data_IF_285394951002
#
_entry.id   IF_285394951002
#
_cell.length_a   1.000
_cell.length_b   1.000
_cell.length_c   1.000
_cell.angle_alpha   90.00
_cell.angle_beta   90.00
_cell.angle_gamma   90.00
#
_symmetry.space_group_name_H-M   'P 1'
#
loop_
_entity.id
_entity.type
_entity.pdbx_description
1 polymer ?
#
# COMPACT_ATOMS: atom_id res chain seq x y z
N UNK A 1 -1.37 -22.34 7.74
CA UNK A 1 -0.69 -21.06 7.09
C UNK A 1 -1.52 -20.17 6.19
N UNK A 2 -2.04 -18.99 6.65
CA UNK A 2 -2.94 -18.24 6.08
C UNK A 2 -2.03 -18.15 4.45
N UNK A 3 -2.91 -18.70 4.09
CA UNK A 3 -2.96 -18.22 2.49
C UNK A 3 -2.73 -16.49 2.09
N UNK A 4 -1.58 -15.92 1.73
CA UNK A 4 -1.36 -14.50 1.18
C UNK A 4 -2.13 -14.32 0.58
N UNK A 5 -2.99 -13.29 0.12
CA UNK A 5 -3.51 -12.82 -0.71
C UNK A 5 -2.99 -12.38 -2.26
N UNK A 6 -3.85 -12.68 -3.06
CA UNK A 6 -3.24 -12.75 -4.81
C UNK A 6 -2.36 -11.68 -4.98
N UNK A 7 -2.39 -10.28 -4.30
CA UNK A 7 -1.82 -9.39 -5.11
C UNK A 7 -0.06 -9.28 -3.98
N UNK A 8 0.11 -10.21 -2.64
CA UNK A 8 1.34 -9.79 -1.91
C UNK A 8 2.30 -10.97 -2.92
N UNK A 9 3.73 -10.29 -3.21
CA UNK A 9 4.64 -10.57 -3.96
C UNK A 9 5.62 -10.99 -3.14
N UNK A 10 5.95 -10.81 -2.08
CA UNK A 10 6.93 -10.70 -1.20
C UNK A 10 6.46 -10.69 -0.13
N UNK A 11 7.35 -11.17 1.66
CA UNK A 11 7.05 -11.04 3.09
C UNK A 11 7.57 -10.14 2.98
N UNK A 12 7.15 -8.94 4.24
CA UNK A 12 7.73 -7.87 4.38
C UNK A 12 8.33 -8.02 6.46
N UNK A 13 9.41 -8.14 6.97
CA UNK A 13 10.23 -8.58 8.42
C UNK A 13 8.72 -7.21 9.17
N UNK A 14 8.41 -7.74 10.44
CA UNK A 14 7.55 -6.76 11.29
C UNK A 14 8.36 -5.88 11.22
N UNK A 15 9.60 -5.42 11.74
CA UNK A 15 10.35 -4.38 12.18
C UNK A 15 10.27 -3.44 10.47
N UNK A 16 10.46 -3.43 9.51
CA UNK A 16 10.13 -2.58 7.95
C UNK A 16 8.98 -2.32 8.07
N UNK A 17 8.07 -3.00 8.62
CA UNK A 17 6.33 -3.06 8.69
C UNK A 17 6.03 -1.42 9.07
N UNK A 18 6.49 -2.37 10.97
CA UNK A 18 7.21 -1.07 11.61
C UNK A 18 7.45 0.32 11.06
N UNK A 19 8.25 0.71 10.67
CA UNK A 19 9.08 2.02 10.23
C UNK A 19 7.79 2.53 9.06
N UNK A 20 7.51 1.44 7.83
CA UNK A 20 6.67 2.01 6.98
C UNK A 20 5.51 2.84 8.12
N UNK A 21 4.58 2.37 8.67
CA UNK A 21 3.44 2.86 9.33
C UNK A 21 4.25 3.96 10.20
N UNK A 22 5.42 3.95 10.68
CA UNK A 22 5.83 5.62 11.49
C UNK A 22 5.51 6.44 10.03
N UNK A 23 6.40 6.03 8.62
CA UNK A 23 6.67 7.05 7.63
C UNK A 23 5.54 7.60 7.16
N UNK A 24 4.88 6.26 7.31
CA UNK A 24 3.01 6.98 7.04
C UNK A 24 1.87 7.97 8.04
N UNK A 25 2.23 7.78 8.58
CA UNK A 25 2.28 8.66 10.11
C UNK A 25 2.92 10.27 10.07
N UNK A 26 4.02 10.36 10.30
CA UNK A 26 5.03 11.59 9.72
C UNK A 26 4.50 11.79 8.28
N UNK A 27 4.16 11.52 7.31
CA UNK A 27 3.47 12.16 5.98
C UNK A 27 2.43 12.34 6.26
N UNK A 28 1.28 11.32 6.97
CA UNK A 28 0.25 12.27 6.84
C UNK A 28 0.23 13.99 7.46
N UNK A 29 0.80 13.91 9.03
CA UNK A 29 0.97 14.91 9.40
C UNK A 29 1.63 15.92 9.41
N UNK A 30 2.90 15.67 8.17
CA UNK A 30 3.64 16.72 7.62
C UNK A 30 3.60 17.10 6.01
N UNK A 31 2.93 15.99 5.49
CA UNK A 31 3.24 16.26 3.97
C UNK A 31 1.58 16.24 3.44
N UNK A 32 1.31 14.98 2.53
CA UNK A 32 0.22 14.74 1.58
C UNK A 32 -0.10 13.17 1.83
N UNK A 33 -0.75 12.85 1.79
CA UNK A 33 -0.95 11.36 1.85
C UNK A 33 -2.28 11.37 1.19
N UNK A 34 -2.25 10.04 -0.03
CA UNK A 34 -3.89 9.22 -0.62
C UNK A 34 -4.12 8.58 0.34
N UNK A 35 -5.30 8.18 0.41
CA UNK A 35 -6.31 7.05 0.96
C UNK A 35 -7.12 6.55 0.19
N UNK A 36 -7.11 4.60 0.04
CA UNK A 36 -7.81 4.19 -0.68
C UNK A 36 -7.69 4.31 -2.21
N UNK A 37 -8.26 3.17 -2.29
CA UNK A 37 -7.86 2.05 -3.58
C UNK A 37 -7.79 3.39 -4.84
N UNK A 38 -8.83 3.92 -5.56
CA UNK A 38 -8.94 4.53 -6.41
C UNK A 38 -7.65 5.99 -6.56
N UNK A 39 -7.81 6.62 -4.97
CA UNK A 39 -6.82 7.95 -4.77
C UNK A 39 -5.83 7.21 -5.10
N UNK A 40 -5.12 5.78 -4.83
CA UNK A 40 -3.81 5.34 -4.79
C UNK A 40 -3.27 5.17 -6.81
N UNK A 41 -4.59 4.69 -6.84
CA UNK A 41 -4.01 4.55 -8.34
C UNK A 41 -3.79 5.47 -8.96
N UNK A 42 -4.62 6.96 -9.20
CA UNK A 42 -4.94 8.05 -9.79
C UNK A 42 -3.10 8.88 -9.57
N UNK A 43 -2.96 8.35 -8.32
CA UNK A 43 -1.65 9.08 -7.19
C UNK A 43 -0.34 8.25 -8.12
N UNK A 44 -0.20 7.20 -8.92
CA UNK A 44 0.58 6.08 -9.36
C UNK A 44 0.57 6.36 -10.73
N UNK A 45 -0.58 6.80 -11.28
CA UNK A 45 -0.52 7.32 -12.97
C UNK A 45 -0.12 8.32 -13.31
N UNK A 46 -0.57 9.22 -12.62
CA UNK A 46 0.17 10.55 -12.66
C UNK A 46 1.56 11.08 -12.02
N UNK A 47 2.13 10.12 -11.87
CA UNK A 47 3.54 9.95 -11.69
C UNK A 47 3.93 10.54 -9.83
N UNK A 48 2.72 10.79 -9.15
CA UNK A 48 3.20 11.60 -7.75
C UNK A 48 3.08 10.97 -6.56
N UNK A 49 2.83 9.52 -6.64
CA UNK A 49 3.21 8.94 -5.95
C UNK A 49 5.06 8.35 -4.90
N UNK A 50 5.08 8.56 -4.26
CA UNK A 50 6.85 7.99 -3.95
C UNK A 50 6.62 6.79 -2.94
N UNK A 51 5.84 6.25 -2.40
CA UNK A 51 5.78 5.41 -1.90
C UNK A 51 4.10 4.63 -1.96
N UNK A 52 4.19 3.82 -2.14
CA UNK A 52 2.63 2.59 -1.87
C UNK A 52 2.96 1.29 -0.95
N UNK A 53 1.80 1.80 0.30
CA UNK A 53 1.58 1.02 1.17
C UNK A 53 0.09 0.20 1.19
N UNK A 54 0.44 -0.99 0.91
CA UNK A 54 -1.31 -1.89 0.63
C UNK A 54 -1.30 -2.77 1.79
N UNK A 55 -2.70 -2.69 2.14
CA UNK A 55 -3.29 -3.61 3.45
C UNK A 55 -2.79 -5.17 2.82
N UNK A 56 -2.72 -6.22 3.96
CA UNK A 56 -2.64 -8.20 3.27
C UNK A 56 -3.89 -8.10 3.37
N UNK A 57 -4.73 -7.96 3.94
CA UNK A 57 -6.22 -8.54 4.61
C UNK A 57 -7.54 -8.10 3.61
N UNK A 58 -7.33 -7.34 2.56
CA UNK A 58 -8.14 -6.50 1.69
C UNK A 58 -9.19 -7.43 1.40
N UNK A 59 -10.58 -7.16 1.74
CA UNK A 59 -11.81 -8.21 1.20
C UNK A 59 -12.66 -7.48 0.79
N UNK A 60 -12.75 -7.39 -1.06
CA UNK A 60 -12.60 -8.52 -2.04
C UNK A 60 -11.11 -8.32 -2.19
N UNK A 61 -9.75 -9.32 -2.64
CA UNK A 61 -8.85 -9.48 -2.69
C UNK A 61 -8.28 -8.58 -4.25
N UNK A 62 -9.78 -8.82 -5.07
CA UNK A 62 -9.47 -8.04 -6.20
C UNK A 62 -9.51 -6.55 -6.36
N UNK A 63 -9.83 -6.16 -5.32
CA UNK A 63 -9.77 -4.77 -5.11
C UNK A 63 -7.98 -3.88 -5.45
N UNK A 64 -7.09 -5.26 -4.83
CA UNK A 64 -5.90 -4.82 -4.97
C UNK A 64 -4.90 -5.68 -6.04
N UNK A 65 -5.48 -6.40 -6.57
CA UNK A 65 -5.05 -7.46 -8.01
C UNK A 65 -4.18 -6.93 -8.69
N UNK A 66 -4.75 -5.82 -9.37
CA UNK A 66 -4.08 -4.79 -10.11
C UNK A 66 -3.05 -3.33 -9.95
N UNK A 67 -2.91 -3.48 -8.68
CA UNK A 67 -2.34 -2.60 -8.04
C UNK A 67 -0.43 -2.55 -8.06
N UNK A 68 -0.17 -4.05 -7.61
CA UNK A 68 1.83 -4.43 -7.66
C UNK A 68 2.21 -3.83 -8.98
N UNK A 69 1.13 -4.58 -10.33
CA UNK A 69 2.41 -3.78 -11.77
C UNK A 69 1.77 -2.57 -12.28
N UNK A 70 1.02 -1.63 -11.21
CA UNK A 70 1.57 -0.34 -12.42
C UNK A 70 2.73 0.57 -11.96
#
# INVERSE_FOLDING_TARGET
MAENSIYVRFEVSRGLADRIFEIVEAARDTGKIKKGTNETIKAIERNNAKLVVMAEDVDPPEILAYVPPL
#
